data_IF_163034355006
#
_entry.id   IF_163034355006
#
_cell.length_a   1.000
_cell.length_b   1.000
_cell.length_c   1.000
_cell.angle_alpha   90.00
_cell.angle_beta   90.00
_cell.angle_gamma   90.00
#
_symmetry.space_group_name_H-M   'P 1'
#
loop_
_entity.id
_entity.type
_entity.pdbx_description
1 polymer ?
#
# COMPACT_ATOMS: atom_id res chain seq x y z
N UNK A 1 5.51 -19.63 25.63
CA UNK A 1 6.14 -20.46 24.24
C UNK A 1 6.69 -19.17 23.89
N UNK A 2 8.08 -19.81 23.81
CA UNK A 2 9.29 -19.11 23.25
C UNK A 2 9.72 -19.27 22.25
N UNK A 3 8.71 -19.40 20.83
CA UNK A 3 9.15 -19.50 19.47
C UNK A 3 9.26 -18.34 18.97
N UNK A 4 10.53 -17.76 18.89
CA UNK A 4 10.26 -16.29 18.03
C UNK A 4 9.58 -15.95 16.56
N UNK A 5 9.31 -17.53 16.13
CA UNK A 5 8.35 -17.41 14.51
C UNK A 5 7.11 -17.15 15.29
N UNK A 6 6.29 -17.95 16.11
CA UNK A 6 5.07 -17.74 16.67
C UNK A 6 5.06 -16.21 16.97
N UNK A 7 5.54 -15.73 17.66
CA UNK A 7 5.49 -14.09 18.14
C UNK A 7 5.54 -13.32 16.85
N UNK A 8 6.63 -13.69 16.31
CA UNK A 8 6.29 -12.56 15.28
C UNK A 8 5.19 -12.99 14.05
N UNK A 9 4.75 -14.22 14.05
CA UNK A 9 3.37 -14.65 13.22
C UNK A 9 2.18 -13.69 14.14
N UNK A 10 1.95 -13.74 15.46
CA UNK A 10 0.90 -13.21 16.59
C UNK A 10 0.89 -11.82 16.10
N UNK A 11 2.03 -11.05 16.30
CA UNK A 11 2.28 -9.83 15.84
C UNK A 11 1.96 -9.22 14.49
N UNK A 12 2.33 -9.89 13.43
CA UNK A 12 1.63 -9.75 12.08
C UNK A 12 0.24 -10.06 11.96
N UNK A 13 -0.32 -11.14 12.27
CA UNK A 13 -1.73 -11.08 12.23
C UNK A 13 -2.39 -10.10 12.98
N UNK A 14 -1.78 -9.61 14.50
CA UNK A 14 -2.65 -8.01 15.00
C UNK A 14 -2.56 -7.07 13.74
N UNK A 15 -1.34 -6.71 13.64
CA UNK A 15 -0.94 -5.84 12.67
C UNK A 15 -1.97 -5.70 11.54
N UNK A 16 -2.20 -6.55 10.94
CA UNK A 16 -3.33 -6.91 9.95
C UNK A 16 -4.46 -6.85 9.75
N UNK A 17 -5.15 -7.35 11.17
CA UNK A 17 -6.35 -7.08 11.91
C UNK A 17 -6.87 -5.81 11.80
N UNK A 18 -5.32 -4.75 12.63
CA UNK A 18 -6.00 -3.54 12.47
C UNK A 18 -5.88 -2.97 11.57
N UNK A 19 -5.08 -3.08 9.98
CA UNK A 19 -4.97 -2.42 8.97
C UNK A 19 -5.96 -3.04 8.14
N UNK A 20 -6.74 -3.95 8.33
CA UNK A 20 -7.95 -4.51 7.78
C UNK A 20 -9.26 -3.73 8.12
N UNK A 21 -8.95 -3.82 9.68
CA UNK A 21 -10.68 -2.63 9.93
C UNK A 21 -10.42 -1.23 9.60
N UNK A 22 -9.11 -0.28 9.93
CA UNK A 22 -8.81 0.77 8.89
C UNK A 22 -9.18 0.75 7.31
N UNK A 23 -9.11 0.20 6.51
CA UNK A 23 -9.55 -0.19 5.05
C UNK A 23 -11.09 -0.56 4.94
N UNK A 24 -11.34 -1.28 5.74
CA UNK A 24 -13.01 -1.46 6.22
C UNK A 24 -13.72 -0.26 6.13
N UNK A 25 -13.46 0.78 7.31
CA UNK A 25 -13.67 2.02 7.64
C UNK A 25 -13.75 3.05 6.52
N UNK A 26 -12.93 2.79 5.60
CA UNK A 26 -12.17 3.77 4.03
C UNK A 26 -13.02 2.93 3.32
N UNK A 27 -13.88 1.67 3.26
CA UNK A 27 -14.45 1.09 2.15
C UNK A 27 -13.04 1.22 1.26
N UNK A 28 -12.21 0.37 1.41
CA UNK A 28 -11.06 0.20 0.28
C UNK A 28 -10.56 -1.48 0.69
N UNK A 29 -9.95 -1.57 -0.43
CA UNK A 29 -9.06 -3.33 -0.29
C UNK A 29 -7.65 -2.78 0.21
N UNK A 30 -6.88 -3.51 0.28
CA UNK A 30 -5.48 -3.98 0.46
C UNK A 30 -4.89 -3.29 -0.69
N UNK A 31 -4.79 -3.92 -1.76
CA UNK A 31 -5.13 -3.21 -3.31
C UNK A 31 -4.90 -1.91 -3.74
N UNK A 32 -6.28 -1.97 -3.44
CA UNK A 32 -6.32 -0.22 -3.84
C UNK A 32 -5.69 0.84 -3.04
N UNK A 33 -5.46 0.38 -1.68
CA UNK A 33 -4.67 1.52 -0.90
C UNK A 33 -3.53 1.55 -1.20
N UNK A 34 -2.77 0.20 -2.13
CA UNK A 34 -1.48 0.10 -2.19
C UNK A 34 -1.19 0.96 -3.64
N UNK A 35 -2.06 1.15 -4.66
CA UNK A 35 -2.08 1.56 -5.89
C UNK A 35 -2.20 3.21 -5.58
N UNK A 36 -3.10 3.59 -4.41
CA UNK A 36 -3.09 5.13 -3.64
C UNK A 36 -2.16 5.91 -3.72
N UNK A 37 -1.50 4.83 -2.70
CA UNK A 37 -0.13 5.52 -1.96
C UNK A 37 1.31 4.94 -3.27
N UNK A 38 1.24 4.65 -3.89
CA UNK A 38 2.13 4.37 -4.84
C UNK A 38 1.87 5.85 -6.35
N UNK A 39 0.43 5.81 -5.97
CA UNK A 39 0.56 7.26 -7.29
C UNK A 39 0.65 8.57 -6.80
N UNK A 40 0.20 8.84 -5.52
CA UNK A 40 0.35 9.96 -4.33
C UNK A 40 1.92 9.97 -4.27
N UNK A 41 2.83 8.95 -4.68
CA UNK A 41 4.14 9.04 -4.01
C UNK A 41 4.53 9.61 -5.61
N UNK A 42 4.29 9.50 -6.38
CA UNK A 42 4.72 9.63 -7.97
C UNK A 42 4.90 11.04 -8.07
N UNK A 43 5.89 11.87 -8.98
CA UNK A 43 6.13 13.54 -9.05
C UNK A 43 5.27 12.95 -10.53
N UNK A 44 4.78 12.06 -11.19
CA UNK A 44 3.91 12.03 -12.72
C UNK A 44 2.79 11.83 -12.10
N UNK A 45 2.29 13.17 -13.02
CA UNK A 45 0.54 13.60 -13.29
C UNK A 45 -0.08 12.43 -13.66
N UNK A 46 0.22 11.33 -14.68
CA UNK A 46 0.30 10.51 -15.17
C UNK A 46 1.17 8.94 -15.17
N UNK A 47 0.73 8.22 -14.99
CA UNK A 47 1.22 6.89 -14.85
C UNK A 47 0.77 5.58 -16.03
N UNK A 48 1.62 4.92 -16.37
CA UNK A 48 1.18 4.21 -17.29
C UNK A 48 0.76 2.98 -16.70
N UNK A 49 -0.33 2.53 -17.46
CA UNK A 49 -1.27 1.14 -16.71
C UNK A 49 -0.09 -0.14 -16.51
N UNK A 50 0.77 -0.37 -17.94
CA UNK A 50 1.96 -1.22 -17.39
C UNK A 50 2.92 -1.30 -16.43
N UNK A 51 3.43 0.10 -15.89
CA UNK A 51 4.03 0.44 -15.48
C UNK A 51 3.47 -0.16 -13.73
N UNK A 52 2.41 -0.10 -13.69
CA UNK A 52 1.25 -0.02 -12.94
C UNK A 52 1.59 -1.64 -12.31
N UNK A 53 1.17 -2.93 -13.43
CA UNK A 53 1.11 -4.14 -13.44
C UNK A 53 2.49 -4.55 -13.38
N UNK A 54 3.49 -4.06 -13.72
CA UNK A 54 5.33 -4.56 -13.67
C UNK A 54 5.24 -4.54 -11.80
N UNK A 55 4.95 -3.24 -11.31
CA UNK A 55 5.26 -2.42 -10.06
C UNK A 55 4.59 -3.91 -9.05
N UNK A 56 3.08 -3.81 -9.45
CA UNK A 56 2.19 -5.36 -8.63
C UNK A 56 2.80 -6.44 -8.89
N UNK A 57 3.36 -6.83 -10.07
CA UNK A 57 3.37 -7.89 -10.40
C UNK A 57 1.87 -8.65 -10.66
N UNK A 58 1.02 -8.38 -11.55
CA UNK A 58 -0.75 -8.78 -11.63
C UNK A 58 -0.31 -8.76 -12.97
N UNK A 59 -1.22 -9.48 -13.76
CA UNK A 59 -1.67 -9.68 -15.18
C UNK A 59 -2.37 -8.44 -15.23
N UNK A 60 -2.14 -7.86 -16.95
CA UNK A 60 -3.34 -7.00 -17.37
C UNK A 60 -4.77 -6.87 -16.75
N UNK A 61 -5.20 -7.95 -17.05
CA UNK A 61 -6.84 -8.16 -16.67
C UNK A 61 -7.39 -7.89 -15.22
N UNK A 62 -6.42 -8.05 -14.53
CA UNK A 62 -6.47 -7.97 -12.38
C UNK A 62 -6.56 -6.21 -12.71
N UNK A 63 -5.38 -5.88 -13.11
CA UNK A 63 -4.93 -4.37 -13.34
C UNK A 63 -6.31 -3.69 -13.46
N UNK A 64 -6.39 -4.19 -14.72
CA UNK A 64 -7.71 -3.51 -15.11
C UNK A 64 -8.86 -3.15 -14.37
N UNK A 65 -9.29 -4.52 -14.02
CA UNK A 65 -10.22 -4.69 -12.67
C UNK A 65 -10.51 -3.75 -11.51
N UNK A 66 -9.00 -3.74 -10.95
CA UNK A 66 -8.87 -2.74 -9.96
C UNK A 66 -8.98 -1.74 -10.15
N UNK A 67 -8.25 -0.85 -11.41
CA UNK A 67 -8.43 0.56 -11.48
C UNK A 67 -10.25 0.60 -11.94
N UNK A 68 -10.45 -0.10 -12.81
CA UNK A 68 -11.93 0.32 -12.99
C UNK A 68 -13.09 0.56 -11.72
N UNK A 69 -12.63 -0.42 -10.68
CA UNK A 69 -13.56 -0.29 -9.66
C UNK A 69 -12.97 0.79 -8.58
N UNK A 70 -11.84 1.24 -8.88
CA UNK A 70 -11.78 2.46 -8.12
C UNK A 70 -12.12 3.86 -9.11
N UNK A 71 -11.62 3.77 -10.01
CA UNK A 71 -12.48 4.50 -10.75
C UNK A 71 -13.90 5.23 -11.15
N UNK A 72 -14.50 4.15 -11.02
CA UNK A 72 -16.27 4.05 -10.27
C UNK A 72 -16.50 4.64 -9.04
N UNK A 73 -15.45 4.34 -8.24
CA UNK A 73 -15.81 5.37 -6.84
C UNK A 73 -14.93 6.99 -6.78
N UNK A 74 -14.46 6.91 -8.07
CA UNK A 74 -14.08 8.35 -8.55
C UNK A 74 -12.72 8.67 -7.29
N UNK A 75 -11.84 8.32 -7.04
CA UNK A 75 -10.36 7.97 -6.98
C UNK A 75 -9.56 8.11 -7.61
N UNK A 76 -9.85 7.53 -9.05
CA UNK A 76 -8.88 7.36 -10.20
C UNK A 76 -9.53 7.91 -11.02
N UNK A 77 -8.86 8.60 -12.27
CA UNK A 77 -9.26 8.90 -13.64
C UNK A 77 -8.25 8.25 -14.73
N UNK A 78 -8.84 7.77 -15.84
CA UNK A 78 -7.73 6.88 -16.91
C UNK A 78 -8.13 7.95 -17.81
N UNK A 79 -6.91 8.12 -18.79
CA UNK A 79 -6.98 8.03 -20.51
C UNK A 79 -6.03 7.65 -21.36
N UNK A 80 -6.05 7.27 -22.34
CA UNK A 80 -5.34 6.85 -23.55
C UNK A 80 -4.67 8.28 -23.75
N UNK A 81 -3.30 7.73 -23.87
CA UNK A 81 -2.43 8.59 -24.99
C UNK A 81 -2.31 9.09 -26.15
N UNK A 82 -2.16 10.74 -25.97
CA UNK A 82 -2.57 11.29 -27.67
C UNK A 82 -1.46 10.67 -28.86
N UNK A 83 -0.09 10.15 -28.11
CA UNK A 83 0.65 10.23 -29.32
C UNK A 83 0.72 8.64 -29.74
N UNK A 84 -0.22 7.68 -28.76
CA UNK A 84 -0.30 6.05 -28.75
C UNK A 84 -1.91 5.71 -27.73
N UNK A 85 -3.05 5.89 -29.06
CA UNK A 85 -4.76 5.55 -28.26
C UNK A 85 -4.79 4.05 -27.78
N UNK A 86 -3.52 3.29 -27.62
CA UNK A 86 -3.59 1.71 -27.08
C UNK A 86 -3.08 2.15 -25.68
N UNK A 87 -2.11 3.18 -25.61
CA UNK A 87 -1.22 2.91 -23.83
C UNK A 87 -2.25 4.26 -22.98
N UNK A 88 -2.71 2.99 -21.95
CA UNK A 88 -3.69 3.67 -21.03
C UNK A 88 -2.72 4.53 -19.57
N UNK A 89 -3.20 5.73 -19.28
CA UNK A 89 -2.77 6.46 -17.75
C UNK A 89 -3.13 6.29 -17.09
N UNK A 90 -3.00 6.14 -15.93
CA UNK A 90 -4.25 6.29 -14.83
C UNK A 90 -3.74 7.59 -13.70
N UNK A 91 -4.54 8.22 -13.01
CA UNK A 91 -4.10 9.38 -12.20
C UNK A 91 -4.91 9.67 -11.22
N UNK A 92 -4.60 10.13 -10.14
CA UNK A 92 -5.21 10.06 -8.98
C UNK A 92 -6.14 11.68 -9.42
N UNK A 93 -7.74 12.04 -8.63
CA UNK A 93 -8.91 12.67 -8.26
C UNK A 93 -8.56 12.95 -7.23
N UNK A 94 -8.70 13.75 -7.03
CA UNK A 94 -8.83 15.07 -6.08
C UNK A 94 -9.27 13.87 -4.38
N UNK A 95 -10.51 13.63 -4.68
CA UNK A 95 -10.60 12.48 -3.96
C UNK A 95 -10.06 11.18 -3.63
N UNK A 96 -9.03 10.55 -4.73
CA UNK A 96 -8.22 9.69 -4.54
C UNK A 96 -6.96 10.36 -3.57
N UNK A 97 -6.16 11.79 -3.79
CA UNK A 97 -5.65 12.13 -3.49
C UNK A 97 -5.52 12.57 -1.53
N UNK A 98 -6.91 13.00 -1.35
CA UNK A 98 -7.42 12.85 -0.18
C UNK A 98 -7.64 11.59 0.83
N UNK A 99 -8.20 10.27 0.17
CA UNK A 99 -8.21 9.19 0.63
C UNK A 99 -6.88 8.53 0.43
N UNK A 100 -5.78 8.86 -0.31
CA UNK A 100 -4.24 8.43 -0.58
C UNK A 100 -3.88 8.67 1.02
N UNK A 101 -4.18 10.55 1.17
CA UNK A 101 -3.47 10.71 2.59
C UNK A 101 -4.04 10.09 3.75
N UNK A 102 -5.24 10.41 3.69
CA UNK A 102 -5.66 9.85 4.89
C UNK A 102 -5.26 8.31 5.06
N UNK A 103 -5.21 7.28 4.60
CA UNK A 103 -4.66 6.51 4.39
C UNK A 103 -3.47 5.95 4.77
N UNK A 104 -2.64 6.99 4.47
CA UNK A 104 -1.10 7.23 5.29
C UNK A 104 -1.52 7.45 6.68
N UNK A 105 -2.03 8.59 7.02
CA UNK A 105 -2.01 8.89 8.41
C UNK A 105 -2.41 7.53 9.17
N UNK A 106 -3.27 6.97 8.68
CA UNK A 106 -3.64 5.39 9.49
C UNK A 106 -2.36 4.86 9.46
N UNK A 107 -1.90 4.90 8.35
CA UNK A 107 -0.47 3.82 8.47
C UNK A 107 0.54 4.28 9.93
N UNK A 108 0.55 5.74 9.76
CA UNK A 108 1.72 6.03 10.20
C UNK A 108 1.20 6.00 12.05
N UNK A 109 -0.03 5.90 12.12
CA UNK A 109 -0.82 6.20 13.17
C UNK A 109 0.01 4.30 13.92
N UNK A 110 -0.38 3.57 13.05
CA UNK A 110 0.27 2.10 13.27
C UNK A 110 1.64 2.20 13.48
N UNK A 111 2.17 2.47 12.83
CA UNK A 111 4.00 2.79 13.07
C UNK A 111 4.15 3.28 14.32
N UNK A 112 3.63 4.47 14.93
CA UNK A 112 4.13 5.43 15.73
C UNK A 112 3.37 4.57 17.27
N UNK A 113 2.49 3.59 17.06
CA UNK A 113 1.89 2.81 18.09
C UNK A 113 3.04 1.68 18.61
N UNK A 114 3.73 1.29 17.23
CA UNK A 114 4.35 0.12 17.75
C UNK A 114 5.95 1.02 18.21
N UNK A 115 6.31 1.73 17.73
CA UNK A 115 7.37 2.83 17.75
C UNK A 115 7.75 3.74 18.93
N UNK A 116 5.86 3.92 19.81
CA UNK A 116 5.97 4.37 21.10
C UNK A 116 6.45 3.78 22.22
N UNK A 117 6.16 2.26 21.60
CA UNK A 117 5.87 0.89 22.53
C UNK A 117 7.38 0.54 23.33
N UNK A 118 8.58 1.23 22.65
CA UNK A 118 9.48 0.95 22.75
C UNK A 118 10.65 2.43 22.61
N UNK A 119 11.88 2.08 23.31
CA UNK A 119 12.94 3.33 23.62
C UNK A 119 13.59 3.09 22.25
N UNK A 120 14.17 4.36 22.18
CA UNK A 120 15.15 5.12 20.85
C UNK A 120 15.82 3.52 20.54
N UNK A 121 16.76 3.05 21.45
CA UNK A 121 17.73 2.24 21.57
C UNK A 121 16.94 0.47 21.36
N UNK A 122 16.07 0.46 21.76
CA UNK A 122 15.40 -0.94 21.67
C UNK A 122 14.41 -0.91 20.18
N UNK A 123 14.06 0.19 19.57
CA UNK A 123 13.43 0.08 17.96
C UNK A 123 15.19 0.12 17.29
N UNK A 124 16.38 0.54 17.38
CA UNK A 124 17.06 0.59 16.73
C UNK A 124 17.74 -1.00 16.85
N UNK A 125 17.87 -1.56 17.86
CA UNK A 125 18.31 -2.95 18.16
C UNK A 125 17.49 -3.92 17.03
N UNK A 126 15.70 -3.54 17.24
CA UNK A 126 14.78 -4.66 16.74
C UNK A 126 14.76 -4.18 15.39
N UNK A 127 15.07 -3.25 14.92
CA UNK A 127 15.36 -3.04 13.50
C UNK A 127 16.60 -3.82 12.86
N UNK A 128 17.84 -3.41 13.64
CA UNK A 128 18.65 -4.99 13.21
C UNK A 128 19.02 -6.38 13.33
N UNK A 129 17.53 -6.40 14.24
CA UNK A 129 17.25 -7.84 14.15
C UNK A 129 16.59 -8.28 13.53
N UNK A 130 15.16 -7.92 12.77
CA UNK A 130 14.69 -8.35 11.82
C UNK A 130 14.97 -8.27 10.65
N UNK A 131 16.15 -7.27 10.31
CA UNK A 131 17.17 -7.09 9.12
C UNK A 131 17.84 -8.56 8.91
N UNK A 132 18.22 -8.71 9.75
CA UNK A 132 19.07 -10.22 9.83
C UNK A 132 17.62 -11.40 9.35
N UNK A 133 16.61 -11.48 10.65
CA UNK A 133 16.05 -13.04 10.17
C UNK A 133 15.13 -12.27 8.70
N UNK A 134 14.93 -11.60 7.99
CA UNK A 134 14.36 -11.15 6.76
C UNK A 134 15.72 -11.66 5.97
N UNK A 135 16.95 -11.77 5.99
CA UNK A 135 18.30 -11.74 5.00
C UNK A 135 18.65 -13.52 5.54
N UNK A 136 17.99 -13.82 6.36
CA UNK A 136 18.50 -15.45 6.64
C UNK A 136 17.11 -16.23 6.20
N UNK A 137 15.83 -15.59 5.94
CA UNK A 137 15.09 -16.54 4.86
C UNK A 137 15.41 -16.40 4.01
N UNK A 138 14.98 -17.78 3.27
CA UNK A 138 15.24 -17.94 1.70
C UNK A 138 13.95 -17.87 0.94
#
# INVERSE_FOLDING_TARGET
MDNLTQYIKMISEKIEKRMNCELKALNITASQMRILIELYYRDDAKVLMKDLEKRFNVTQATMQGIISRMEKKGYLSTEYLISDKRVKCVMLTDEGTKLAKTALEKICETHNMISSSLSDTEAEQFKICMDKIYNAIK
#
